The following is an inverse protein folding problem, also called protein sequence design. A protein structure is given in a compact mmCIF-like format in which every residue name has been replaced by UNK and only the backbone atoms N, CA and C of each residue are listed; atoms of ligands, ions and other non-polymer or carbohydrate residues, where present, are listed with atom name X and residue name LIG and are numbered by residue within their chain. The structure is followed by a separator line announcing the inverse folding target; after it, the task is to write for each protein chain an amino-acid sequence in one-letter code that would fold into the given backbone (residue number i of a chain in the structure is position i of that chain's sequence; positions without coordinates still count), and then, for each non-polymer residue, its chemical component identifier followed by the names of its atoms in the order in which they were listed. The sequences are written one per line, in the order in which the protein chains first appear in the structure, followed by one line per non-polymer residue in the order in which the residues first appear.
data_IF_457629445523
#
_entry.id   IF_457629445523
#
_cell.length_a   1.000
_cell.length_b   1.000
_cell.length_c   1.000
_cell.angle_alpha   90.00
_cell.angle_beta   90.00
_cell.angle_gamma   90.00
#
_symmetry.space_group_name_H-M   'P 1'
#
loop_
_entity.id
_entity.type
_entity.pdbx_description
1 polymer ?
#
# COMPACT_ATOMS: atom_id res chain seq x y z
N UNK A 1 5.09 -0.22 -7.89
CA UNK A 1 6.15 -1.47 -7.05
C UNK A 1 5.10 -2.11 -6.80
N UNK A 2 5.34 -3.49 -6.40
CA UNK A 2 4.36 -4.25 -5.73
C UNK A 2 4.01 -4.40 -4.42
N UNK A 3 3.60 -3.70 -3.29
CA UNK A 3 3.17 -3.74 -1.77
C UNK A 3 2.10 -4.90 -1.73
N UNK A 4 2.32 -5.84 -0.61
CA UNK A 4 1.05 -6.25 -0.88
C UNK A 4 0.64 -6.15 1.11
N UNK A 5 -0.28 -5.65 1.78
CA UNK A 5 -1.14 -5.79 2.44
C UNK A 5 -1.80 -6.89 2.88
N UNK A 6 -1.54 -6.97 4.42
CA UNK A 6 -2.50 -8.44 4.76
C UNK A 6 -2.91 -8.05 6.43
N UNK A 7 -3.52 -8.59 6.76
CA UNK A 7 -4.20 -8.85 8.29
C UNK A 7 -4.29 -10.40 8.52
N UNK A 8 -4.53 -10.36 10.10
CA UNK A 8 -4.67 -11.58 10.57
C UNK A 8 -6.49 -12.52 10.19
N UNK A 9 -7.45 -11.20 10.03
CA UNK A 9 -8.58 -11.56 10.28
C UNK A 9 -9.29 -10.35 9.82
N UNK A 10 -10.57 -9.93 8.88
CA UNK A 10 -11.19 -8.82 8.65
C UNK A 10 -12.23 -8.60 8.99
N UNK A 11 -12.24 -7.73 9.85
CA UNK A 11 -14.05 -6.89 10.04
C UNK A 11 -14.69 -6.60 8.87
N UNK A 12 -15.71 -7.50 8.65
CA UNK A 12 -16.50 -7.04 6.94
C UNK A 12 -15.42 -6.27 5.98
N UNK A 13 -15.76 -5.01 5.68
CA UNK A 13 -15.29 -4.16 4.36
C UNK A 13 -13.93 -3.31 5.14
N UNK A 14 -13.57 -3.36 5.88
CA UNK A 14 -12.13 -3.06 6.88
C UNK A 14 -10.94 -3.54 6.70
N UNK A 15 -10.80 -3.62 5.00
CA UNK A 15 -9.31 -4.34 4.51
C UNK A 15 -8.43 -3.64 4.89
N UNK A 16 -6.97 -4.38 4.95
CA UNK A 16 -5.63 -3.85 5.15
C UNK A 16 -4.70 -3.02 4.36
N UNK A 17 -5.69 -2.65 2.99
CA UNK A 17 -5.49 -1.77 2.16
C UNK A 17 -5.19 -0.54 2.28
N UNK A 18 -6.48 -0.31 3.32
CA UNK A 18 -6.60 0.95 3.76
C UNK A 18 -5.52 1.75 5.07
N UNK A 19 -5.11 0.94 5.36
CA UNK A 19 -4.02 1.53 6.06
C UNK A 19 -2.94 1.66 5.68
N UNK A 20 -2.67 2.61 4.03
CA UNK A 20 -1.86 2.60 3.81
C UNK A 20 -2.53 3.68 2.35
N UNK A 21 -3.79 4.26 2.32
CA UNK A 21 -4.14 4.28 1.16
C UNK A 21 -4.29 6.18 1.50
N UNK A 22 -3.41 6.70 2.11
CA UNK A 22 -3.32 8.27 2.38
C UNK A 22 -4.03 8.73 3.11
N UNK A 23 -5.08 8.28 3.04
CA UNK A 23 -6.50 9.24 3.72
C UNK A 23 -6.42 9.34 5.33
N UNK A 24 -5.38 10.48 5.68
CA UNK A 24 -5.57 10.87 7.06
C UNK A 24 -6.57 11.80 7.84
N UNK A 25 -7.64 12.27 6.98
CA UNK A 25 -8.93 12.95 7.52
C UNK A 25 -9.70 12.43 8.13
N UNK A 26 -9.72 11.60 9.46
CA UNK A 26 -10.23 10.84 10.11
C UNK A 26 -11.39 11.33 10.61
N UNK A 27 -12.60 11.85 10.10
CA UNK A 27 -13.73 12.12 10.94
C UNK A 27 -14.39 11.72 12.29
N UNK A 28 -14.55 11.83 13.21
CA UNK A 28 -14.75 11.37 14.77
C UNK A 28 -16.14 10.38 14.29
N UNK A 29 -16.53 9.62 13.24
CA UNK A 29 -17.53 8.90 12.97
C UNK A 29 -16.98 7.61 12.56
N UNK A 30 -18.65 6.71 12.37
CA UNK A 30 -17.80 5.34 11.81
C UNK A 30 -17.56 5.21 10.47
N UNK A 31 -18.55 5.95 9.93
CA UNK A 31 -18.74 5.74 8.14
C UNK A 31 -17.06 6.30 7.82
N UNK A 32 -16.09 7.02 8.29
CA UNK A 32 -15.17 7.85 8.07
C UNK A 32 -14.25 7.26 8.48
N UNK A 33 -14.13 6.42 9.31
CA UNK A 33 -13.36 5.32 10.32
C UNK A 33 -13.51 3.83 8.83
N UNK A 34 -14.73 3.53 8.69
CA UNK A 34 -15.32 2.23 8.01
C UNK A 34 -14.41 2.61 6.32
N UNK A 35 -14.63 3.74 5.81
CA UNK A 35 -13.85 4.14 4.67
C UNK A 35 -12.25 3.74 4.59
N UNK A 36 -11.75 4.39 5.65
CA UNK A 36 -10.16 4.45 5.65
C UNK A 36 -9.49 3.91 6.87
N UNK A 37 -10.11 2.99 7.80
CA UNK A 37 -9.03 2.56 8.49
C UNK A 37 -9.47 1.03 8.52
N UNK A 38 -7.99 0.12 8.77
CA UNK A 38 -7.77 -1.23 8.22
C UNK A 38 -8.33 -1.75 10.04
N UNK A 39 -9.16 -3.06 9.64
CA UNK A 39 -9.29 -3.73 11.08
C UNK A 39 -9.99 -5.40 10.96
N UNK A 40 -9.31 -5.39 12.34
CA UNK A 40 -9.66 -7.24 12.66
C UNK A 40 -10.36 -7.46 13.42
N UNK A 41 -10.98 -8.32 13.15
CA UNK A 41 -12.15 -9.28 14.41
C UNK A 41 -11.58 -9.57 15.64
N UNK A 42 -12.66 -9.54 16.76
CA UNK A 42 -11.72 -9.20 18.45
C UNK A 42 -11.60 -10.78 18.30
N UNK A 43 -10.16 -11.17 18.63
CA UNK A 43 -10.16 -12.80 18.97
C UNK A 43 -9.10 -12.68 20.04
N UNK A 44 -9.02 -13.93 20.78
CA UNK A 44 -8.22 -13.84 22.12
C UNK A 44 -7.47 -13.89 21.53
N UNK A 45 -6.46 -13.92 20.58
CA UNK A 45 -5.22 -13.75 19.95
C UNK A 45 -4.86 -12.49 20.06
N UNK A 46 -3.53 -12.07 19.79
CA UNK A 46 -3.69 -10.28 19.03
C UNK A 46 -3.38 -10.42 17.87
N UNK A 47 -4.62 -9.73 17.01
CA UNK A 47 -4.88 -9.20 15.63
C UNK A 47 -3.24 -8.70 15.21
N UNK A 48 -2.65 -8.76 14.09
CA UNK A 48 -2.08 -8.72 13.48
C UNK A 48 -1.71 -7.92 12.08
N UNK A 49 -1.71 -6.70 11.68
CA UNK A 49 -1.53 -6.11 10.17
C UNK A 49 0.31 -6.34 9.62
N UNK A 50 0.25 -6.37 8.34
CA UNK A 50 1.63 -6.37 7.68
C UNK A 50 1.17 -5.46 6.43
N UNK A 51 2.63 -5.53 5.80
CA UNK A 51 2.99 -4.82 4.53
C UNK A 51 4.19 -5.63 4.15
N UNK A 52 4.88 -6.15 3.09
CA UNK A 52 5.43 -6.61 2.31
C UNK A 52 6.12 -5.97 0.76
N UNK A 53 7.00 -5.85 0.78
CA UNK A 53 8.27 -5.04 0.22
C UNK A 53 8.27 -6.81 -0.97
N UNK A 54 7.91 -6.14 -2.27
CA UNK A 54 8.46 -7.28 -2.85
C UNK A 54 10.05 -6.72 -3.34
N UNK A 55 10.75 -5.39 -3.28
CA UNK A 55 12.14 -5.02 -3.30
C UNK A 55 12.22 -4.02 -2.04
N UNK A 56 13.40 -4.20 -1.33
CA UNK A 56 13.45 -3.95 0.20
C UNK A 56 13.44 -2.71 0.29
N UNK A 57 13.09 -1.65 0.46
CA UNK A 57 13.11 0.11 1.42
C UNK A 57 14.18 -0.07 2.24
N UNK A 58 14.70 1.30 1.66
CA UNK A 58 15.69 1.83 3.37
C UNK A 58 14.49 2.87 3.56
N UNK A 59 14.25 2.65 5.55
CA UNK A 59 13.33 2.98 6.21
C UNK A 59 13.96 3.97 7.52
N UNK A 60 14.12 5.41 7.17
CA UNK A 60 14.04 6.37 8.20
C UNK A 60 13.59 6.65 9.45
N UNK A 61 11.72 6.22 9.06
CA UNK A 61 10.82 6.75 10.33
C UNK A 61 9.90 6.04 9.82
N UNK A 62 8.64 6.00 11.30
CA UNK A 62 7.52 5.55 10.74
C UNK A 62 6.28 6.64 11.58
N UNK A 63 5.50 6.94 10.73
CA UNK A 63 4.32 7.58 11.47
C UNK A 63 2.72 6.54 11.06
N UNK A 64 2.09 6.36 12.54
CA UNK A 64 0.83 5.80 12.48
C UNK A 64 -0.36 6.73 12.75
N UNK A 65 -1.30 6.48 11.97
CA UNK A 65 -2.27 7.48 12.54
C UNK A 65 -3.50 7.00 13.04
N UNK A 66 -3.90 7.15 14.20
CA UNK A 66 -4.33 6.37 14.91
C UNK A 66 -6.52 6.64 14.80
N UNK A 67 -7.21 5.86 15.18
CA UNK A 67 -8.74 5.82 15.17
C UNK A 67 -8.58 6.89 16.50
N UNK A 68 -9.03 8.09 16.16
CA UNK A 68 -9.68 9.14 16.79
C UNK A 68 -10.81 8.60 17.72
N UNK A 69 -11.72 7.70 17.81
CA UNK A 69 -12.92 7.26 18.59
C UNK A 69 -12.79 7.09 19.87
N UNK A 70 -13.55 7.18 20.96
CA UNK A 70 -13.18 7.53 22.33
C UNK A 70 -13.97 5.74 22.93
N UNK A 71 -13.46 4.99 23.20
CA UNK A 71 -12.94 4.02 23.81
C UNK A 71 -14.89 4.13 24.80
N UNK A 72 -16.18 3.36 24.16
CA UNK A 72 -17.61 3.71 24.96
C UNK A 72 -18.73 4.59 24.24
N UNK A 73 -17.87 4.72 22.91
CA UNK A 73 -19.12 5.36 22.56
C UNK A 73 -19.73 4.98 21.51
N UNK A 74 -20.10 3.76 21.31
CA UNK A 74 -20.86 3.45 20.43
C UNK A 74 -20.74 2.10 19.33
N UNK A 75 -19.52 2.74 18.45
CA UNK A 75 -19.59 2.55 17.29
C UNK A 75 -18.37 1.58 16.93
N UNK A 76 -17.36 1.61 17.68
CA UNK A 76 -15.76 1.30 17.35
C UNK A 76 -15.23 0.65 18.36
N UNK A 77 -14.11 -0.17 18.42
CA UNK A 77 -13.17 -0.27 19.29
C UNK A 77 -12.10 0.76 19.22
N UNK A 78 -11.72 1.19 20.77
CA UNK A 78 -11.08 2.18 21.13
C UNK A 78 -9.56 2.51 20.20
N UNK A 79 -9.00 3.71 20.62
CA UNK A 79 -7.54 3.95 19.85
C UNK A 79 -6.95 2.44 19.99
N UNK A 80 -5.70 2.54 19.17
CA UNK A 80 -4.82 1.48 19.01
C UNK A 80 -3.87 2.17 20.40
N UNK A 81 -3.75 1.11 21.07
CA UNK A 81 -2.87 1.03 22.23
C UNK A 81 -2.14 -0.02 22.49
N UNK A 82 -1.08 -0.20 23.15
CA UNK A 82 0.03 -1.17 23.64
C UNK A 82 0.12 -2.05 22.23
N UNK A 83 0.07 -1.45 21.42
CA UNK A 83 0.65 -1.95 20.15
C UNK A 83 2.00 -2.71 19.95
N UNK A 84 2.34 -2.94 18.94
CA UNK A 84 4.14 -3.13 18.59
C UNK A 84 4.27 -3.20 17.04
N UNK A 85 5.22 -2.61 16.82
CA UNK A 85 5.44 -1.85 15.65
C UNK A 85 6.71 -2.92 15.33
N UNK A 86 7.35 -3.73 14.09
CA UNK A 86 8.68 -4.47 13.84
C UNK A 86 8.77 -4.27 12.22
N UNK A 87 10.10 -3.58 12.04
CA UNK A 87 10.94 -3.78 10.58
C UNK A 87 11.76 -4.95 10.34
N UNK A 88 11.54 -5.75 9.73
CA UNK A 88 12.29 -7.10 9.27
C UNK A 88 12.85 -6.30 8.25
N UNK A 89 13.85 -7.26 7.82
CA UNK A 89 15.03 -7.46 6.16
C UNK A 89 14.68 -8.56 5.50
N UNK A 90 15.32 -9.46 5.20
CA UNK A 90 15.50 -10.27 4.12
C UNK A 90 15.82 -11.64 5.24
N UNK A 91 14.93 -12.10 5.08
CA UNK A 91 15.18 -13.77 6.04
C UNK A 91 14.37 -13.27 7.43
N UNK A 92 13.48 -12.60 7.36
CA UNK A 92 12.73 -12.46 8.73
C UNK A 92 13.72 -11.79 10.04
N UNK A 93 14.68 -11.17 9.46
CA UNK A 93 16.00 -10.89 10.09
C UNK A 93 15.38 -9.45 10.50
N UNK A 94 15.34 -9.47 11.98
CA UNK A 94 14.15 -8.07 12.90
C UNK A 94 15.21 -7.24 12.64
N UNK A 95 15.03 -5.80 12.13
CA UNK A 95 15.78 -4.46 12.38
C UNK A 95 15.72 -3.88 12.94
N UNK A 96 14.27 -3.88 13.76
CA UNK A 96 13.61 -2.21 14.63
C UNK A 96 12.68 -3.09 14.82
N UNK A 97 12.26 -2.34 16.21
CA UNK A 97 10.89 -2.73 17.04
C UNK A 97 10.84 -1.77 17.94
N UNK A 98 9.01 -1.03 17.99
CA UNK A 98 9.00 -0.01 18.76
C UNK A 98 7.63 -0.83 19.42
N UNK A 99 7.88 -0.71 20.96
CA UNK A 99 6.69 -1.04 21.56
C UNK A 99 5.97 0.20 22.28
N UNK A 100 4.59 0.45 22.01
CA UNK A 100 3.74 1.45 22.37
C UNK A 100 4.06 1.00 23.95
N UNK A 101 4.03 1.96 25.06
CA UNK A 101 3.92 2.14 26.45
C UNK A 101 2.51 3.10 26.66
N UNK A 102 1.82 3.15 27.71
CA UNK A 102 1.22 4.32 28.51
C UNK A 102 -0.18 4.16 27.26
N UNK A 103 -0.36 5.60 27.43
CA UNK A 103 -2.44 6.00 26.73
C UNK A 103 -2.00 6.08 25.64
N UNK A 104 -3.32 5.79 24.97
CA UNK A 104 -3.28 5.62 23.28
C UNK A 104 -3.07 7.18 22.88
N UNK A 105 -2.05 7.77 21.63
CA UNK A 105 -2.17 8.62 21.04
C UNK A 105 -2.60 8.90 19.74
N UNK A 106 -3.42 10.30 19.20
CA UNK A 106 -4.09 10.35 18.11
C UNK A 106 -2.95 9.89 17.03
N UNK A 107 -2.17 9.65 16.88
CA UNK A 107 -1.04 9.53 16.28
C UNK A 107 0.28 9.81 16.89
N UNK A 108 1.31 8.23 16.25
CA UNK A 108 2.84 8.13 16.28
C UNK A 108 3.63 8.24 15.19
N UNK A 109 4.76 9.24 15.96
CA UNK A 109 5.73 9.38 15.12
C UNK A 109 6.79 8.84 15.81
N UNK A 110 7.62 7.70 15.04
CA UNK A 110 8.36 6.76 15.78
C UNK A 110 9.83 6.78 14.69
N UNK A 111 10.76 7.42 15.53
CA UNK A 111 12.47 7.76 14.31
C UNK A 111 12.81 6.42 15.45
N UNK A 112 13.47 5.64 14.72
CA UNK A 112 14.59 4.63 15.50
C UNK A 112 15.76 5.38 15.92
N UNK A 113 16.12 5.34 17.13
CA UNK A 113 17.69 5.60 17.90
C UNK A 113 18.59 5.31 17.16
N UNK A 114 18.71 4.15 16.88
CA UNK A 114 19.81 3.74 15.68
C UNK A 114 19.18 3.89 14.38
N UNK A 115 19.98 4.51 13.03
CA UNK A 115 19.47 4.19 11.81
C UNK A 115 19.18 2.78 11.67
N UNK A 116 18.21 2.19 10.59
CA UNK A 116 18.33 1.10 9.56
C UNK A 116 18.90 1.09 9.21
N UNK A 117 19.97 0.49 9.14
CA UNK A 117 21.30 -0.03 7.82
C UNK A 117 20.40 -0.91 6.77
N UNK A 118 19.85 -2.08 7.00
CA UNK A 118 19.47 -3.18 6.09
C UNK A 118 18.13 -2.40 5.40
N UNK A 119 18.07 -3.03 4.16
CA UNK A 119 16.40 -2.89 3.37
C UNK A 119 15.27 -3.21 4.19
N UNK A 120 14.66 -3.06 4.17
CA UNK A 120 13.76 -3.22 5.27
C UNK A 120 11.90 -4.52 4.08
N UNK A 121 12.04 -5.39 4.04
CA UNK A 121 11.13 -5.85 3.41
C UNK A 121 9.37 -6.54 4.24
N UNK A 122 9.27 -6.65 5.58
CA UNK A 122 8.42 -6.40 6.29
C UNK A 122 8.31 -5.63 6.89
N UNK A 123 7.22 -4.92 7.23
CA UNK A 123 6.67 -4.30 8.41
C UNK A 123 5.18 -4.28 9.51
N UNK A 124 5.73 -4.94 10.55
CA UNK A 124 4.44 -5.80 11.54
C UNK A 124 4.02 -4.62 11.83
N UNK A 125 2.68 -4.59 12.55
CA UNK A 125 1.74 -4.24 13.39
C UNK A 125 1.28 -4.86 14.20
N UNK A 126 1.44 -5.43 15.77
CA UNK A 126 1.08 -6.37 16.46
C UNK A 126 -0.32 -5.53 17.38
N UNK A 127 -1.38 -6.45 17.79
CA UNK A 127 -2.08 -5.18 18.57
C UNK A 127 -1.92 -6.01 20.06
N UNK A 128 -3.04 -5.71 20.81
CA UNK A 128 -3.39 -6.79 22.37
C UNK A 128 -4.01 -7.75 21.99
N UNK A 129 -3.69 -9.18 22.88
CA UNK A 129 -5.00 -9.72 22.73
C UNK A 129 -6.42 -9.44 23.09
N UNK A 130 -7.41 -10.29 22.97
CA UNK A 130 -8.59 -10.00 23.33
C UNK A 130 -9.28 -8.51 22.90
N UNK A 131 -8.75 -7.74 21.78
CA UNK A 131 -8.86 -6.74 21.08
C UNK A 131 -8.86 -6.74 19.35
N UNK A 132 -9.72 -5.98 18.85
CA UNK A 132 -9.47 -5.49 17.55
C UNK A 132 -8.04 -4.70 17.54
N UNK A 133 -7.81 -5.32 16.02
CA UNK A 133 -6.37 -4.03 15.38
C UNK A 133 -6.93 -3.12 15.06
N UNK A 134 -7.28 -2.16 15.06
CA UNK A 134 -7.35 -0.95 13.94
C UNK A 134 -6.45 -0.27 14.02
N UNK A 135 -6.38 -0.31 12.83
CA UNK A 135 -4.90 0.95 12.13
C UNK A 135 -5.75 1.93 10.99
N UNK A 136 -5.49 3.29 10.99
CA UNK A 136 -5.77 3.48 10.08
C UNK A 136 -5.12 3.99 9.04
N UNK A 137 -3.71 4.68 9.27
CA UNK A 137 -2.96 4.82 8.10
C UNK A 137 -1.60 4.58 8.65
N UNK A 138 -0.20 3.80 7.90
CA UNK A 138 0.70 3.48 8.44
C UNK A 138 2.10 4.42 7.19
N UNK A 139 2.44 5.79 7.64
CA UNK A 139 3.30 6.19 6.52
C UNK A 139 4.89 5.75 6.90
N UNK A 140 5.53 5.12 5.81
CA UNK A 140 6.45 4.71 5.93
C UNK A 140 7.77 5.76 5.21
N UNK A 141 8.49 6.39 5.98
CA UNK A 141 9.36 7.76 5.56
C UNK A 141 10.86 6.89 5.40
N UNK A 142 11.56 6.84 4.02
CA UNK A 142 12.71 6.54 4.03
C UNK A 142 13.37 7.35 3.77
N UNK A 143 15.10 7.44 3.52
CA UNK A 143 16.20 8.28 2.98
C UNK A 143 17.54 7.40 3.01
N UNK A 144 18.14 7.63 1.95
CA UNK A 144 19.20 8.76 1.02
C UNK A 144 18.56 8.60 -0.66
N UNK A 145 18.47 9.19 -1.60
CA UNK A 145 17.97 9.27 -2.56
C UNK A 145 19.79 9.16 -3.42
N UNK A 146 19.46 8.58 -4.66
CA UNK A 146 20.68 8.53 -5.81
C UNK A 146 21.21 10.08 -6.16
N UNK A 147 21.88 10.83 -5.55
CA UNK A 147 22.08 12.15 -6.18
C UNK A 147 22.39 11.80 -7.54
N UNK A 148 21.61 12.13 -8.59
CA UNK A 148 22.26 12.36 -10.44
C UNK A 148 22.58 13.76 -9.84
N UNK A 149 23.56 14.11 -9.95
CA UNK A 149 24.57 15.49 -10.04
C UNK A 149 24.29 16.34 -10.97
N UNK A 150 23.63 16.49 -11.68
CA UNK A 150 22.69 16.97 -12.76
C UNK A 150 21.74 17.92 -12.85
N UNK A 151 20.88 17.51 -12.03
CA UNK A 151 20.00 18.60 -11.71
C UNK A 151 20.13 19.83 -10.87
N UNK A 152 20.46 21.34 -11.69
CA UNK A 152 20.19 22.17 -10.95
C UNK A 152 19.05 22.66 -10.22
N UNK A 153 18.06 21.78 -9.30
CA UNK A 153 17.06 21.92 -8.75
C UNK A 153 17.05 21.90 -7.27
N UNK A 154 17.72 22.38 -6.57
CA UNK A 154 18.12 22.93 -5.31
C UNK A 154 16.12 22.16 -4.46
N UNK A 155 15.77 21.48 -4.42
CA UNK A 155 14.46 21.22 -3.46
C UNK A 155 14.18 20.02 -3.00
N UNK A 156 14.86 20.37 -1.68
CA UNK A 156 14.50 19.36 -0.05
C UNK A 156 12.92 18.60 -0.35
N UNK A 157 13.07 17.89 -0.85
CA UNK A 157 11.82 16.55 -0.52
C UNK A 157 11.58 16.16 1.07
N UNK A 158 11.38 16.25 1.79
CA UNK A 158 10.89 16.17 3.10
C UNK A 158 9.58 16.72 3.19
N UNK A 159 8.46 16.16 3.83
CA UNK A 159 7.16 16.68 4.18
C UNK A 159 6.02 16.13 3.43
N UNK A 160 5.37 15.13 3.35
CA UNK A 160 3.63 15.37 2.97
C UNK A 160 3.28 16.44 1.88
N UNK A 161 4.21 16.16 0.94
CA UNK A 161 3.83 16.92 -0.44
C UNK A 161 2.84 16.68 -1.46
N UNK A 162 1.74 16.49 -1.44
CA UNK A 162 1.11 15.56 -2.53
C UNK A 162 1.57 16.03 -3.69
N UNK A 163 1.32 14.76 -4.82
CA UNK A 163 1.78 15.20 -6.04
C UNK A 163 1.18 16.32 -7.25
N UNK A 164 1.86 16.90 -7.77
CA UNK A 164 1.21 17.74 -8.76
C UNK A 164 0.22 16.71 -9.41
N UNK A 165 -1.18 17.22 -9.72
CA UNK A 165 -2.28 16.57 -10.37
C UNK A 165 -1.89 15.79 -11.06
N UNK A 166 -2.48 14.44 -11.66
CA UNK A 166 -2.12 13.76 -12.75
C UNK A 166 -0.96 12.94 -12.81
N UNK A 167 -0.40 13.11 -10.85
CA UNK A 167 0.98 11.82 -10.56
C UNK A 167 0.48 11.53 -9.09
N UNK A 168 1.31 9.93 -9.41
CA UNK A 168 1.62 9.29 -7.77
C UNK A 168 3.06 8.46 -7.89
N UNK A 169 2.81 8.14 -6.55
CA UNK A 169 4.19 6.92 -6.41
C UNK A 169 5.56 8.26 -5.41
N UNK A 170 6.38 7.45 -5.54
CA UNK A 170 7.82 7.82 -5.01
C UNK A 170 7.91 9.01 -5.81
N UNK A 171 8.39 10.20 -5.77
CA UNK A 171 8.78 11.43 -6.52
C UNK A 171 8.29 11.70 -7.92
N UNK A 172 6.74 11.04 -7.40
CA UNK A 172 5.27 11.49 -8.97
C UNK A 172 5.86 10.80 -10.02
N UNK A 173 6.86 10.00 -9.88
CA UNK A 173 7.16 9.20 -11.82
C UNK A 173 6.21 9.31 -12.07
N UNK A 174 4.94 8.62 -11.83
CA UNK A 174 3.76 7.66 -12.73
C UNK A 174 2.84 8.46 -12.32
N UNK A 175 2.14 8.63 -13.97
CA UNK A 175 0.91 9.20 -14.56
C UNK A 175 -0.39 8.67 -13.54
N UNK A 176 -1.02 9.56 -12.97
CA UNK A 176 -2.67 8.89 -12.77
C UNK A 176 -3.70 9.17 -13.63
N UNK A 177 -4.11 7.96 -14.13
CA UNK A 177 -4.98 7.58 -15.15
C UNK A 177 -6.47 7.15 -14.83
N UNK A 178 -6.62 8.57 -13.98
CA UNK A 178 -8.64 7.92 -13.53
C UNK A 178 -9.43 8.25 -14.08
N UNK A 179 -10.36 7.87 -14.29
CA UNK A 179 -11.80 8.09 -15.32
C UNK A 179 -12.13 10.08 -14.31
N UNK A 180 -12.46 10.32 -15.40
CA UNK A 180 -12.83 11.82 -14.71
C UNK A 180 -12.20 12.94 -14.45
N UNK A 181 -10.93 12.79 -14.93
CA UNK A 181 -9.44 13.40 -14.18
C UNK A 181 -9.57 13.71 -12.63
N UNK A 182 -10.49 12.44 -11.83
CA UNK A 182 -9.98 12.56 -10.30
C UNK A 182 -8.33 11.87 -9.97
N UNK A 183 -8.58 12.39 -8.76
CA UNK A 183 -7.10 12.52 -8.37
C UNK A 183 -6.85 10.76 -7.75
N UNK A 184 -5.48 9.87 -8.14
CA UNK A 184 -5.33 8.82 -7.78
C UNK A 184 -4.39 8.88 -6.21
N UNK A 185 -4.52 7.69 -5.67
CA UNK A 185 -3.94 8.08 -4.23
C UNK A 185 -2.37 8.01 -4.31
N UNK A 186 -1.74 9.22 -3.59
CA UNK A 186 -0.43 8.98 -4.36
C UNK A 186 0.90 8.18 -3.67
N UNK A 187 0.28 7.28 -3.42
CA UNK A 187 1.20 6.41 -3.14
C UNK A 187 0.97 4.88 -3.15
N UNK A 188 0.05 4.37 -3.66
CA UNK A 188 -0.17 3.50 -5.13
C UNK A 188 -0.96 3.59 -6.39
N UNK A 189 -1.25 4.33 -6.65
CA UNK A 189 -2.02 5.04 -8.33
C UNK A 189 -3.43 4.53 -8.27
N UNK A 190 -4.17 4.25 -7.06
CA UNK A 190 -5.33 3.70 -7.39
C UNK A 190 -6.49 4.62 -7.34
N UNK A 191 -7.40 4.40 -8.54
CA UNK A 191 -8.76 5.13 -8.37
C UNK A 191 -10.06 4.79 -8.62
N UNK A 192 -10.20 5.63 -7.12
CA UNK A 192 -11.85 5.29 -6.49
C UNK A 192 -12.91 5.62 -7.63
N UNK A 193 -12.94 6.14 -8.85
CA UNK A 193 -13.69 6.49 -9.98
C UNK A 193 -13.64 5.17 -10.90
N UNK A 194 -12.73 4.54 -10.75
CA UNK A 194 -12.10 3.33 -12.10
C UNK A 194 -11.05 4.44 -12.92
N UNK A 195 -11.04 4.03 -13.93
CA UNK A 195 -9.58 3.86 -15.10
C UNK A 195 -10.37 4.85 -16.34
N UNK A 196 -9.59 5.70 -16.74
CA UNK A 196 -9.80 6.33 -17.79
C UNK A 196 -10.00 5.43 -18.86
N UNK A 197 -10.93 5.41 -20.00
CA UNK A 197 -11.29 4.81 -21.21
C UNK A 197 -9.90 4.41 -21.85
N UNK A 198 -9.23 3.36 -22.05
CA UNK A 198 -7.73 2.75 -22.39
C UNK A 198 -7.03 2.53 -21.62
N UNK A 199 -7.39 2.46 -20.40
CA UNK A 199 -6.19 2.16 -18.87
C UNK A 199 -7.15 0.75 -18.15
N UNK A 200 -7.02 0.04 -17.33
CA UNK A 200 -7.26 -0.89 -16.80
C UNK A 200 -5.88 -1.25 -15.59
N UNK A 201 -6.12 -2.10 -15.17
CA UNK A 201 -5.29 -2.41 -13.36
C UNK A 201 -5.77 -1.76 -12.29
N UNK A 202 -5.33 -2.18 -10.86
CA UNK A 202 -5.93 -1.51 -9.94
C UNK A 202 -5.02 0.03 -9.88
N UNK A 203 -3.87 0.37 -10.57
CA UNK A 203 -3.00 1.24 -10.96
C UNK A 203 -3.47 1.85 -11.68
N UNK A 204 -4.25 1.54 -12.69
CA UNK A 204 -4.64 2.31 -13.84
C UNK A 204 -3.66 2.33 -14.97
N UNK A 205 -2.23 1.81 -14.73
CA UNK A 205 -1.24 2.02 -15.56
C UNK A 205 -0.74 1.30 -16.96
N UNK A 206 -1.99 -0.25 -16.92
CA UNK A 206 -2.20 -0.83 -18.14
C UNK A 206 -2.82 -0.36 -19.33
N UNK A 207 -2.06 -0.28 -20.32
CA UNK A 207 -3.19 0.33 -21.56
C UNK A 207 -4.18 -0.88 -22.30
N UNK A 208 -5.05 -1.10 -22.61
CA UNK A 208 -5.74 -1.70 -22.98
C UNK A 208 -5.99 -2.30 -24.39
N UNK A 209 -5.59 -1.31 -24.99
CA UNK A 209 -4.51 -1.42 -26.70
C UNK A 209 -3.42 -2.39 -26.21
N UNK A 210 -2.69 -2.73 -25.78
CA UNK A 210 -1.66 -3.48 -25.53
C UNK A 210 -2.31 -4.97 -25.12
N UNK A 211 -3.36 -5.15 -24.53
CA UNK A 211 -3.87 -6.15 -23.91
C UNK A 211 -4.17 -6.68 -25.31
N UNK A 212 -5.10 -5.76 -25.90
CA UNK A 212 -5.76 -6.15 -27.52
C UNK A 212 -5.23 -6.65 -28.30
N UNK A 213 -3.95 -5.78 -28.94
CA UNK A 213 -2.71 -6.24 -29.49
C UNK A 213 -2.31 -7.76 -29.17
N UNK A 214 -1.78 -7.74 -28.17
CA UNK A 214 -1.29 -9.26 -27.46
C UNK A 214 -2.26 -10.35 -28.03
N UNK A 215 -3.54 -10.14 -27.79
CA UNK A 215 -4.19 -10.90 -28.12
C UNK A 215 -4.64 -11.41 -29.24
N UNK A 216 -4.59 -10.46 -30.08
CA UNK A 216 -5.20 -10.68 -31.74
C UNK A 216 -3.29 -10.91 -32.59
N UNK A 217 -2.49 -10.59 -31.88
CA UNK A 217 -1.27 -11.88 -32.11
C UNK A 217 -1.17 -12.58 -31.85
N UNK A 218 -1.37 -13.14 -30.74
CA UNK A 218 -1.59 -14.24 -30.30
C UNK A 218 -2.19 -15.39 -31.14
N UNK A 219 -3.95 -14.54 -31.20
CA UNK A 219 -4.59 -15.42 -32.48
C UNK A 219 -4.19 -15.58 -33.81
N UNK A 220 -3.61 -14.60 -34.39
CA UNK A 220 -2.62 -14.65 -35.94
C UNK A 220 -1.58 -16.24 -36.01
N UNK A 221 -0.95 -15.82 -34.67
CA UNK A 221 0.43 -16.42 -34.45
C UNK A 221 -0.39 -17.82 -34.47
N UNK A 222 -1.34 -18.43 -33.53
CA UNK A 222 -1.71 -19.94 -33.32
C UNK A 222 -2.58 -20.19 -34.43
N UNK A 223 -3.14 -19.51 -35.54
CA UNK A 223 -3.90 -19.75 -36.54
C UNK A 223 -2.78 -20.00 -37.77
N UNK A 224 -1.85 -19.19 -37.76
CA UNK A 224 -0.48 -19.50 -38.39
C UNK A 224 0.00 -20.79 -38.36
N UNK A 225 0.27 -20.89 -37.30
CA UNK A 225 0.92 -22.69 -36.83
C UNK A 225 0.03 -23.37 -36.88
N UNK A 226 -1.67 -23.38 -36.85
CA UNK A 226 -2.40 -24.44 -37.19
C UNK A 226 -2.27 -24.85 -38.72
N UNK A 227 -2.72 -23.77 -39.38
CA UNK A 227 -2.68 -23.76 -40.79
C UNK A 227 -1.51 -24.61 -41.04
N UNK A 228 -0.41 -24.41 -40.97
CA UNK A 228 1.24 -24.93 -40.82
C UNK A 228 1.11 -26.72 -40.65
N UNK A 229 0.60 -26.88 -39.58
CA UNK A 229 0.53 -28.52 -39.19
C UNK A 229 -0.30 -29.18 -39.99
N UNK A 230 -1.78 -28.66 -40.57
CA UNK A 230 -2.42 -28.80 -41.29
C UNK A 230 -1.69 -28.88 -42.45
N UNK A 231 -1.72 -28.31 -43.60
CA UNK A 231 -0.79 -28.42 -44.66
C UNK A 231 0.44 -29.41 -44.73
N UNK A 232 1.43 -29.38 -43.53
CA UNK A 232 2.28 -30.54 -43.50
C UNK A 232 1.60 -31.64 -43.26
N UNK A 233 0.27 -32.19 -42.61
CA UNK A 233 -0.01 -33.17 -41.79
C UNK A 233 -0.77 -33.09 -43.64
N UNK A 234 -1.41 -32.60 -44.60
CA UNK A 234 -1.86 -33.61 -45.66
C UNK A 234 -0.43 -33.26 -47.04
N UNK A 235 0.55 -33.10 -46.56
CA UNK A 235 1.92 -33.28 -47.58
C UNK A 235 2.44 -34.39 -46.98
N UNK A 236 2.07 -34.72 -45.66
CA UNK A 236 2.65 -36.20 -45.42
C UNK A 236 1.75 -37.44 -45.76
N UNK A 237 0.78 -37.25 -45.82
CA UNK A 237 -0.31 -38.19 -45.96
C UNK A 237 -1.17 -38.12 -47.27
#
# INVERSE_FOLDING_TARGET
MKEETSQSSTYRTWYSRKAIDGLQDIAEDKASQERTCSRTVKEDSAGWWKIRFHTGVKVNSFAIYNNRDREGEGCCEGPLQGFKLEAFGKNTKSLYTFQAKGWAHHDYHLVPEKKIKDLVYEVKVTGRKKHSLVLCDLLIRGGEYAVDKRSHANRFLTTDTPCPKGLFGRDCEFPCNCAYGSDCFVHNGACPAGCEPGYTGEDCLKPVVVVVVVVVVVVVVVVVVVVVVVALHLMLC
#
